data_IF_957548395695
#
_entry.id   IF_957548395695
#
_cell.length_a   1.000
_cell.length_b   1.000
_cell.length_c   1.000
_cell.angle_alpha   90.00
_cell.angle_beta   90.00
_cell.angle_gamma   90.00
#
_symmetry.space_group_name_H-M   'P 1'
#
loop_
_entity.id
_entity.type
_entity.pdbx_description
1 polymer ?
#
# COMPACT_ATOMS: atom_id res chain seq x y z
N UNK A 1 0.38 11.84 -13.66
CA UNK A 1 0.98 11.00 -13.29
C UNK A 1 0.34 10.82 -11.80
N UNK A 2 -0.47 11.77 -11.76
CA UNK A 2 -1.33 11.73 -10.63
C UNK A 2 -3.16 10.73 -10.78
N UNK A 3 -2.93 10.15 -9.56
CA UNK A 3 -4.21 9.22 -9.91
C UNK A 3 -6.14 10.22 -9.80
N UNK A 4 -6.78 10.54 -10.42
CA UNK A 4 -7.57 11.32 -10.44
C UNK A 4 -8.64 11.74 -9.21
N UNK A 5 -9.14 10.38 -9.10
CA UNK A 5 -10.07 10.35 -7.61
C UNK A 5 -9.14 10.58 -6.53
N UNK A 6 -7.98 9.95 -6.34
CA UNK A 6 -7.54 10.15 -4.93
C UNK A 6 -6.43 11.74 -5.07
N UNK A 7 -5.61 12.17 -5.97
CA UNK A 7 -4.90 12.54 -6.31
C UNK A 7 -3.43 12.39 -5.84
N UNK A 8 -3.25 11.87 -5.28
CA UNK A 8 -1.67 10.58 -5.24
C UNK A 8 -1.27 10.09 -6.29
N UNK A 9 0.07 9.62 -6.57
CA UNK A 9 0.32 9.33 -7.67
C UNK A 9 -0.09 7.98 -8.03
N UNK A 10 -0.57 7.94 -9.49
CA UNK A 10 -0.55 6.68 -10.26
C UNK A 10 0.15 5.20 -10.23
N UNK A 11 0.13 4.35 -11.30
CA UNK A 11 0.73 3.12 -11.13
C UNK A 11 1.86 3.46 -12.01
N UNK A 12 1.78 4.26 -12.91
CA UNK A 12 2.75 4.33 -13.81
C UNK A 12 3.95 5.13 -13.39
N UNK A 13 3.68 6.10 -12.67
CA UNK A 13 4.61 6.73 -11.68
C UNK A 13 5.53 6.01 -10.54
N UNK A 14 4.35 5.21 -10.07
CA UNK A 14 5.14 4.40 -9.19
C UNK A 14 6.29 3.13 -9.68
N UNK A 15 6.29 2.77 -10.77
CA UNK A 15 6.75 1.60 -11.14
C UNK A 15 7.98 2.24 -11.69
N UNK A 16 8.00 3.53 -12.88
CA UNK A 16 9.32 4.28 -12.40
C UNK A 16 9.85 5.13 -11.25
N UNK A 17 9.20 5.19 -10.38
CA UNK A 17 9.92 5.25 -9.22
C UNK A 17 11.14 4.66 -8.67
N UNK A 18 9.98 2.91 -8.71
CA UNK A 18 10.23 2.27 -8.61
C UNK A 18 11.81 1.72 -9.18
N UNK A 19 12.08 1.63 -10.05
CA UNK A 19 13.62 1.42 -10.55
C UNK A 19 14.24 2.40 -10.02
N UNK A 20 13.68 3.52 -9.71
CA UNK A 20 14.99 4.83 -9.08
C UNK A 20 15.37 4.48 -8.42
N UNK A 21 14.63 3.98 -7.35
CA UNK A 21 14.88 3.73 -5.72
C UNK A 21 15.62 2.94 -5.69
N UNK A 22 15.06 1.57 -6.41
CA UNK A 22 15.95 0.21 -6.36
C UNK A 22 17.31 0.74 -6.95
N UNK A 23 17.59 1.04 -7.91
CA UNK A 23 18.79 1.64 -8.06
C UNK A 23 19.75 2.42 -7.21
N UNK A 24 18.95 3.13 -6.68
CA UNK A 24 19.60 4.22 -5.64
C UNK A 24 19.80 3.15 -4.57
N UNK A 25 19.21 2.23 -3.86
CA UNK A 25 19.57 1.58 -2.91
C UNK A 25 20.32 0.64 -2.90
N UNK A 26 20.42 -0.47 -3.83
CA UNK A 26 21.82 -1.26 -4.56
C UNK A 26 22.96 -0.06 -4.39
N UNK A 27 23.43 0.88 -5.18
CA UNK A 27 24.15 1.67 -5.15
C UNK A 27 24.90 2.05 -3.76
N UNK A 28 23.97 2.15 -2.83
CA UNK A 28 24.49 2.99 -1.32
C UNK A 28 24.30 1.82 -0.44
N UNK A 29 23.80 0.54 -0.81
CA UNK A 29 23.80 -0.58 0.21
C UNK A 29 22.92 0.18 1.29
N UNK A 30 21.42 0.39 1.04
CA UNK A 30 19.99 0.74 1.53
C UNK A 30 19.42 0.58 1.62
N UNK A 31 18.60 -0.11 3.04
CA UNK A 31 17.17 -0.67 2.82
C UNK A 31 16.28 -0.06 2.01
N UNK A 32 15.13 -0.71 1.41
CA UNK A 32 14.03 -0.40 0.96
C UNK A 32 13.24 -1.71 0.93
N UNK A 33 12.03 -0.99 1.61
CA UNK A 33 10.59 -1.65 1.74
C UNK A 33 9.77 -1.14 0.77
N UNK A 34 8.06 -2.11 0.49
CA UNK A 34 7.21 -1.87 -0.14
C UNK A 34 6.14 -2.71 0.66
N UNK A 35 4.96 -1.82 0.69
CA UNK A 35 3.59 -2.22 1.59
C UNK A 35 2.72 -2.48 0.16
N UNK A 36 1.66 -3.05 0.05
CA UNK A 36 0.67 -3.39 -0.59
C UNK A 36 -0.63 -3.65 -0.26
N UNK A 37 -1.46 -2.66 -0.77
CA UNK A 37 -2.90 -2.69 0.60
C UNK A 37 -3.91 -3.10 -0.39
N UNK A 38 -4.88 -3.38 0.22
CA UNK A 38 -6.15 -3.65 -0.45
C UNK A 38 -7.28 -3.48 0.56
N UNK A 39 -8.23 -2.49 0.11
CA UNK A 39 -9.38 -1.99 1.17
C UNK A 39 -10.42 -3.38 0.95
N UNK A 40 -10.22 -3.82 2.37
CA UNK A 40 -11.03 -4.77 2.52
C UNK A 40 -12.90 -4.85 2.33
N UNK A 41 -13.61 -6.02 1.31
CA UNK A 41 -14.54 -5.78 1.55
C UNK A 41 -15.38 -5.04 0.69
N UNK A 42 -14.47 -4.24 -0.25
CA UNK A 42 -14.67 -2.99 -0.93
C UNK A 42 -15.75 -3.18 -2.03
N UNK A 43 -15.86 -4.13 -2.51
CA UNK A 43 -16.94 -4.66 -3.70
C UNK A 43 -18.38 -4.48 -3.13
N UNK A 44 -18.60 -5.05 -1.77
CA UNK A 44 -19.49 -5.24 -0.72
C UNK A 44 -19.94 -3.60 -0.41
N UNK A 45 -19.28 -2.69 -0.25
CA UNK A 45 -19.19 -1.30 -0.20
C UNK A 45 -19.92 -0.29 -1.37
N UNK A 46 -19.57 -0.65 -2.26
CA UNK A 46 -19.90 -0.95 -3.61
C UNK A 46 -21.27 -1.10 -3.62
N UNK A 47 -21.72 -2.40 -3.69
CA UNK A 47 -22.86 -3.18 -3.60
C UNK A 47 -24.30 -2.75 -2.83
N UNK A 48 -23.83 -1.98 -1.58
CA UNK A 48 -24.59 -1.61 -0.79
C UNK A 48 -24.75 -0.45 -0.90
N UNK A 49 -23.62 0.46 -0.84
CA UNK A 49 -24.01 2.12 -1.09
C UNK A 49 -23.74 2.82 -2.10
N UNK A 50 -23.69 2.02 -2.80
CA UNK A 50 -23.19 2.81 -4.29
C UNK A 50 -21.47 3.20 -5.00
N UNK A 51 -21.36 3.26 -5.96
CA UNK A 51 -19.70 3.93 -6.52
C UNK A 51 -19.60 4.59 -5.90
N UNK A 52 -20.28 6.10 -5.52
CA UNK A 52 -20.15 6.96 -5.09
C UNK A 52 -19.32 6.82 -3.22
N UNK A 53 -20.08 5.97 -2.75
CA UNK A 53 -19.95 6.26 -1.89
C UNK A 53 -18.57 5.22 -1.53
N UNK A 54 -18.11 4.02 -2.08
CA UNK A 54 -16.75 3.48 -2.46
C UNK A 54 -15.57 4.66 -3.02
N UNK A 55 -16.06 5.46 -3.87
CA UNK A 55 -14.95 6.50 -4.36
C UNK A 55 -14.75 7.44 -2.97
N UNK A 56 -15.62 7.94 -2.03
CA UNK A 56 -15.66 8.57 -1.14
C UNK A 56 -14.57 7.45 0.10
N UNK A 57 -14.60 6.27 0.17
CA UNK A 57 -13.70 5.70 0.85
C UNK A 57 -12.41 5.79 -0.27
N UNK A 58 -12.32 5.29 -0.78
CA UNK A 58 -10.63 5.76 -1.63
C UNK A 58 -10.37 6.65 -1.75
N UNK A 59 -11.14 7.62 -1.33
CA UNK A 59 -10.12 9.02 -1.12
C UNK A 59 -9.92 9.08 -0.07
N UNK A 60 -10.63 8.60 0.86
CA UNK A 60 -10.50 8.49 2.51
C UNK A 60 -9.17 7.93 2.78
N UNK A 61 -9.10 7.00 2.37
CA UNK A 61 -7.87 5.63 2.45
C UNK A 61 -7.01 6.41 2.03
N UNK A 62 -6.67 6.75 0.72
CA UNK A 62 -5.74 8.00 0.11
C UNK A 62 -5.13 8.99 1.08
N UNK A 63 -5.75 9.57 1.80
CA UNK A 63 -5.51 10.68 2.84
C UNK A 63 -4.73 10.04 4.21
N UNK A 64 -5.49 9.10 4.67
CA UNK A 64 -4.92 8.46 5.75
C UNK A 64 -3.94 7.91 5.40
N UNK A 65 -3.68 7.08 4.11
CA UNK A 65 -2.33 6.11 4.63
C UNK A 65 -1.14 7.63 3.97
N UNK A 66 -1.25 8.50 3.27
CA UNK A 66 -0.27 9.59 3.32
C UNK A 66 -0.02 10.55 4.39
N UNK A 67 -1.32 10.27 5.70
CA UNK A 67 -0.66 10.80 6.83
C UNK A 67 0.06 10.29 7.60
N UNK A 68 0.54 9.20 7.19
CA UNK A 68 1.51 7.77 8.24
C UNK A 68 2.69 7.98 8.00
N UNK A 69 2.87 9.11 6.03
CA UNK A 69 4.02 8.47 5.52
C UNK A 69 4.95 9.90 5.81
N UNK A 70 6.58 9.46 5.25
CA UNK A 70 7.13 10.90 4.92
C UNK A 70 7.51 11.14 3.55
N UNK A 71 7.93 12.53 3.87
CA UNK A 71 7.68 13.11 2.26
C UNK A 71 8.26 12.65 0.76
N UNK A 72 9.32 11.40 1.57
CA UNK A 72 10.66 10.58 0.63
C UNK A 72 9.37 9.39 0.42
N UNK A 73 8.56 9.17 1.13
CA UNK A 73 7.87 7.75 1.02
C UNK A 73 7.13 7.73 -0.34
N UNK A 74 6.43 6.70 -1.50
CA UNK A 74 5.86 6.80 -2.43
C UNK A 74 4.86 6.42 -2.59
N UNK A 75 3.71 6.82 -1.95
CA UNK A 75 1.84 6.42 -2.17
C UNK A 75 1.76 6.49 -3.80
N UNK A 76 1.34 5.17 -4.16
CA UNK A 76 -0.10 5.28 -5.29
C UNK A 76 -0.64 4.30 -5.05
N UNK A 77 -2.03 4.66 -6.05
CA UNK A 77 -3.19 3.91 -6.46
C UNK A 77 -2.60 2.82 -7.73
N UNK A 78 -2.53 1.46 -6.85
CA UNK A 78 -2.36 0.71 -8.46
C UNK A 78 -3.35 -0.26 -8.73
N UNK A 79 -4.84 -0.21 -8.08
CA UNK A 79 -5.82 -0.48 -9.05
C UNK A 79 -7.44 -0.31 -8.52
N UNK A 80 -7.66 -0.98 -8.58
CA UNK A 80 -9.38 -0.16 -8.28
C UNK A 80 -9.08 0.39 -6.70
N UNK A 81 -9.12 -0.81 -6.09
CA UNK A 81 -9.34 -0.40 -5.02
C UNK A 81 -8.02 -1.13 -3.81
N UNK A 82 -6.62 -1.05 -5.00
CA UNK A 82 -5.12 -1.67 -4.16
C UNK A 82 -4.65 -0.15 -4.72
N UNK A 83 -4.01 -0.23 -3.21
CA UNK A 83 -2.60 0.92 -3.07
C UNK A 83 -1.37 0.26 -2.81
N UNK A 84 -0.27 1.06 -3.44
CA UNK A 84 1.13 0.62 -3.23
C UNK A 84 1.96 1.39 -2.17
N UNK A 85 2.87 1.75 -1.74
CA UNK A 85 3.68 2.43 -0.89
C UNK A 85 5.18 2.08 -1.09
N UNK A 86 6.12 2.98 -1.15
CA UNK A 86 7.63 2.42 -1.77
C UNK A 86 8.15 3.22 -0.58
N UNK A 87 8.97 2.10 0.66
CA UNK A 87 9.75 3.16 1.25
C UNK A 87 11.25 2.84 1.52
N UNK A 88 11.92 3.90 0.77
CA UNK A 88 13.07 4.23 1.00
C UNK A 88 13.72 4.26 2.04
N UNK A 89 14.87 3.65 2.05
CA UNK A 89 15.65 3.77 3.57
C UNK A 89 14.93 3.33 4.98
N UNK A 90 14.14 2.31 4.58
CA UNK A 90 13.22 1.60 5.26
C UNK A 90 13.66 0.07 5.31
N UNK A 91 13.68 -0.12 6.83
CA UNK A 91 14.29 -1.51 6.80
C UNK A 91 11.92 -2.64 7.39
N UNK A 92 12.75 -3.86 6.66
CA UNK A 92 11.12 -4.68 6.95
C UNK A 92 10.68 -4.20 8.16
N UNK A 93 11.13 -4.01 9.72
CA UNK A 93 10.86 -4.04 10.60
C UNK A 93 10.42 -2.48 10.89
N UNK A 94 10.90 -1.58 10.08
CA UNK A 94 10.15 -0.03 10.32
C UNK A 94 9.48 -0.07 9.38
N UNK A 95 8.83 -1.14 8.19
CA UNK A 95 7.95 -0.93 7.12
C UNK A 95 6.26 -1.42 7.87
N UNK A 96 7.17 -2.59 8.70
CA UNK A 96 5.81 -3.26 9.05
C UNK A 96 4.71 -2.11 10.30
N UNK A 97 5.64 -1.51 11.23
CA UNK A 97 5.45 -0.08 12.09
C UNK A 97 4.80 0.74 11.16
N UNK A 98 5.29 0.96 9.73
CA UNK A 98 4.22 2.10 9.17
C UNK A 98 3.13 1.51 8.77
N UNK A 99 3.10 0.23 8.37
CA UNK A 99 2.13 -0.48 7.90
C UNK A 99 0.96 -0.44 9.10
N UNK A 100 0.95 -0.60 9.93
CA UNK A 100 0.32 -1.05 11.40
C UNK A 100 0.00 0.15 11.96
N UNK A 101 0.70 1.47 11.27
CA UNK A 101 -0.08 2.50 11.74
C UNK A 101 -0.95 2.97 10.55
N UNK A 102 -0.70 2.56 9.64
CA UNK A 102 -1.84 2.74 8.38
C UNK A 102 -2.89 2.14 8.59
N UNK A 103 -3.16 0.35 8.97
CA UNK A 103 -4.05 0.24 9.27
C UNK A 103 -4.76 0.11 10.30
N UNK A 104 -4.79 1.21 11.79
CA UNK A 104 -5.08 1.09 12.79
C UNK A 104 -5.57 2.52 12.45
N UNK A 105 -4.79 3.22 11.90
CA UNK A 105 -5.47 4.78 11.38
C UNK A 105 -7.15 4.42 10.79
N UNK A 106 -7.21 3.56 9.59
CA UNK A 106 -8.21 3.18 8.71
C UNK A 106 -9.11 2.69 9.47
N UNK A 107 -8.69 1.75 10.55
CA UNK A 107 -10.01 1.07 11.38
C UNK A 107 -10.25 1.85 12.49
N UNK A 108 -9.85 3.08 12.92
CA UNK A 108 -10.01 3.74 13.84
C UNK A 108 -11.36 5.07 13.33
N UNK A 109 -11.40 4.72 11.98
CA UNK A 109 -12.13 6.13 11.09
C UNK A 109 -13.35 5.28 10.50
N UNK A 110 -14.18 4.96 10.96
CA UNK A 110 -15.54 4.46 10.39
C UNK A 110 -16.63 5.49 9.41
N UNK A 111 -16.97 4.67 8.33
CA UNK A 111 -16.88 5.50 7.19
C UNK A 111 -18.75 5.97 7.38
N UNK A 112 -19.09 6.96 7.07
CA UNK A 112 -20.64 7.52 7.05
C UNK A 112 -21.21 7.88 6.03
N UNK A 113 -21.66 6.91 5.27
CA UNK A 113 -22.38 7.01 3.95
C UNK A 113 -23.59 8.18 4.04
N UNK A 114 -24.23 8.09 5.24
CA UNK A 114 -25.08 9.01 5.48
C UNK A 114 -25.30 9.42 6.81
N UNK A 115 -26.04 10.34 7.30
CA UNK A 115 -26.15 10.92 9.07
C UNK A 115 -26.45 9.44 9.95
N UNK A 116 -25.75 9.55 10.73
CA UNK A 116 -26.10 8.17 11.77
C UNK A 116 -25.56 6.79 11.62
N UNK A 117 -25.45 7.05 10.32
CA UNK A 117 -24.46 5.43 9.58
C UNK A 117 -22.93 5.86 10.26
N UNK A 118 -22.43 4.59 10.98
CA UNK A 118 -20.97 4.29 10.65
C UNK A 118 -21.12 2.84 10.41
N UNK A 119 -19.98 2.73 9.37
CA UNK A 119 -19.50 1.46 8.30
C UNK A 119 -18.01 1.12 8.55
N UNK A 120 -17.85 0.10 9.76
CA UNK A 120 -16.08 0.31 9.71
C UNK A 120 -15.59 -0.45 8.41
N UNK A 121 -14.24 -0.24 8.18
CA UNK A 121 -13.58 0.05 6.93
C UNK A 121 -12.39 -0.51 7.28
N UNK A 122 -11.83 -1.61 6.69
CA UNK A 122 -10.19 -2.45 7.26
C UNK A 122 -9.48 -2.64 6.22
N UNK A 123 -8.36 -2.38 6.03
CA UNK A 123 -7.53 -2.80 4.95
C UNK A 123 -6.66 -3.81 5.61
N UNK A 124 -6.02 -4.55 4.51
CA UNK A 124 -5.17 -5.64 4.48
C UNK A 124 -3.72 -4.89 3.85
N UNK A 125 -3.10 -5.32 4.52
CA UNK A 125 -1.54 -5.21 4.22
C UNK A 125 -0.43 -5.99 3.88
N UNK A 126 0.26 -6.17 2.94
CA UNK A 126 1.57 -6.89 2.43
C UNK A 126 2.74 -6.57 2.77
N UNK A 127 3.62 -6.60 3.22
CA UNK A 127 5.26 -5.76 3.64
C UNK A 127 6.11 -7.00 3.08
N UNK A 128 6.95 -6.10 2.27
CA UNK A 128 7.79 -6.80 1.49
C UNK A 128 9.68 -5.96 1.65
N UNK A 129 10.81 -6.40 1.52
CA UNK A 129 12.10 -5.72 2.04
C UNK A 129 12.79 -6.33 0.42
N UNK A 130 13.82 -5.08 0.14
CA UNK A 130 14.62 -5.67 -1.18
C UNK A 130 15.18 -6.47 -0.26
N UNK A 131 15.75 -7.46 -1.42
CA UNK A 131 17.11 -8.44 -0.63
C UNK A 131 18.58 -8.35 -1.19
N UNK A 132 19.20 -8.61 0.02
CA UNK A 132 20.65 -7.83 -0.22
C UNK A 132 21.41 -8.78 -1.49
N UNK A 133 20.80 -10.22 -1.14
CA UNK A 133 21.15 -11.09 -2.50
C UNK A 133 21.37 -11.07 -3.92
N UNK A 134 20.88 -9.85 -4.47
CA UNK A 134 20.52 -9.82 -5.41
C UNK A 134 21.32 -8.81 -6.49
N UNK A 135 22.30 -8.72 -6.20
CA UNK A 135 23.00 -7.53 -6.42
C UNK A 135 23.37 -7.69 -7.86
N UNK A 136 23.18 -9.07 -8.67
CA UNK A 136 23.41 -9.11 -9.99
C UNK A 136 21.84 -8.80 -11.28
N UNK A 137 21.31 -8.57 -10.74
CA UNK A 137 19.82 -8.42 -11.30
C UNK A 137 19.53 -7.02 -11.36
N UNK A 138 18.83 -6.53 -12.64
CA UNK A 138 18.26 -5.56 -13.26
C UNK A 138 17.26 -5.49 -12.38
N UNK A 139 17.21 -3.65 -12.14
CA UNK A 139 16.54 -3.28 -11.12
C UNK A 139 15.05 -3.62 -11.40
N UNK A 140 14.64 -3.37 -13.00
CA UNK A 140 13.04 -3.77 -13.73
C UNK A 140 12.99 -5.32 -12.76
N UNK A 141 13.58 -6.27 -13.17
CA UNK A 141 13.79 -7.57 -12.31
C UNK A 141 13.36 -7.25 -11.19
N UNK A 142 13.90 -6.58 -10.49
CA UNK A 142 13.85 -6.71 -8.88
C UNK A 142 12.32 -6.04 -8.15
N UNK A 143 12.20 -5.07 -9.22
CA UNK A 143 11.31 -4.24 -8.80
C UNK A 143 10.01 -5.50 -8.62
N UNK A 144 9.71 -5.71 -9.92
CA UNK A 144 8.58 -7.13 -10.13
C UNK A 144 8.74 -7.40 -8.69
N UNK A 145 9.70 -8.40 -8.48
CA UNK A 145 10.02 -9.19 -7.67
C UNK A 145 9.41 -8.88 -6.10
N UNK A 146 9.87 -7.22 -5.74
CA UNK A 146 9.32 -6.87 -4.43
C UNK A 146 7.98 -6.34 -4.67
N UNK A 147 7.15 -6.04 -5.35
CA UNK A 147 6.04 -6.36 -5.53
C UNK A 147 5.47 -7.29 -5.81
N UNK A 148 5.74 -8.28 -6.70
CA UNK A 148 5.10 -9.64 -6.63
C UNK A 148 5.02 -10.23 -4.53
N UNK A 149 6.56 -9.76 -4.46
CA UNK A 149 6.46 -10.69 -2.59
C UNK A 149 5.39 -9.78 -1.71
N UNK A 150 5.00 -8.57 -2.16
CA UNK A 150 4.45 -8.03 -0.71
C UNK A 150 2.85 -8.28 -1.67
N UNK A 151 2.56 -8.52 -2.56
CA UNK A 151 1.25 -8.80 -2.91
C UNK A 151 1.03 -10.42 -2.66
N UNK A 152 2.43 -11.34 -2.70
CA UNK A 152 1.78 -12.91 -1.86
C UNK A 152 1.56 -12.67 -0.22
N UNK A 153 2.09 -11.60 0.34
CA UNK A 153 1.91 -11.15 1.79
C UNK A 153 0.55 -10.87 1.82
N UNK A 154 -0.17 -9.63 0.98
CA UNK A 154 -0.96 -9.19 0.84
C UNK A 154 -2.08 -10.29 0.89
N UNK A 155 -1.92 -11.02 0.00
CA UNK A 155 -3.02 -12.15 -0.24
C UNK A 155 -2.98 -13.36 1.03
N UNK A 156 -1.91 -13.12 1.72
CA UNK A 156 -2.05 -14.51 3.60
C UNK A 156 -2.52 -13.82 4.27
N UNK A 157 -2.61 -12.35 4.16
CA UNK A 157 -3.14 -11.06 4.93
C UNK A 157 -4.70 -11.62 4.94
N UNK A 158 -5.46 -12.09 3.85
CA UNK A 158 -6.79 -11.83 3.51
C UNK A 158 -7.09 -13.45 3.63
N UNK A 159 -6.29 -14.37 3.19
CA UNK A 159 -6.29 -15.23 3.80
C UNK A 159 -6.32 -15.89 5.38
N UNK A 160 -5.59 -14.95 5.59
CA UNK A 160 -5.85 -14.96 7.76
C UNK A 160 -6.51 -14.46 8.41
N UNK A 161 -7.74 -13.90 7.80
CA UNK A 161 -9.08 -12.86 8.17
C UNK A 161 -9.00 -11.45 8.09
N UNK A 162 -8.29 -10.61 7.30
CA UNK A 162 -8.13 -9.41 6.59
C UNK A 162 -7.90 -8.59 7.95
N UNK A 163 -8.06 -7.10 7.62
CA UNK A 163 -7.45 -6.05 8.85
C UNK A 163 -6.19 -6.41 9.13
N UNK A 164 -5.04 -6.72 9.20
CA UNK A 164 -4.20 -7.37 9.77
C UNK A 164 -2.78 -6.76 8.57
N UNK A 165 -1.38 -7.22 8.90
CA UNK A 165 -0.23 -6.74 8.37
C UNK A 165 0.40 -8.35 8.38
N UNK A 166 0.75 -8.65 6.93
CA UNK A 166 1.82 -9.98 6.85
C UNK A 166 2.90 -9.58 6.13
N UNK A 167 4.03 -10.34 6.99
CA UNK A 167 5.17 -10.00 5.90
C UNK A 167 5.63 -10.70 5.58
N UNK A 168 6.02 -10.49 4.18
CA UNK A 168 6.64 -11.75 2.77
C UNK A 168 7.82 -12.20 3.85
N UNK A 169 7.93 -13.47 3.32
CA UNK A 169 8.83 -14.57 3.43
C UNK A 169 10.06 -14.49 2.96
#
# INVERSE_FOLDING_TARGET
LTDPLTGINNRRYFEHRCLEEIAHARRHGLPLACMFLDVDHFKRINDTFGHRAGDEVLKRVAVLIKSQLRASDIPARYGGEEFVVLLPKTTIRNACDVAERVRSAIAAQPFQPLPGERVPITISIGVAALSGATADKEAGALGEKLIAAADGALYRAKEAGRNRVVVAE
#
